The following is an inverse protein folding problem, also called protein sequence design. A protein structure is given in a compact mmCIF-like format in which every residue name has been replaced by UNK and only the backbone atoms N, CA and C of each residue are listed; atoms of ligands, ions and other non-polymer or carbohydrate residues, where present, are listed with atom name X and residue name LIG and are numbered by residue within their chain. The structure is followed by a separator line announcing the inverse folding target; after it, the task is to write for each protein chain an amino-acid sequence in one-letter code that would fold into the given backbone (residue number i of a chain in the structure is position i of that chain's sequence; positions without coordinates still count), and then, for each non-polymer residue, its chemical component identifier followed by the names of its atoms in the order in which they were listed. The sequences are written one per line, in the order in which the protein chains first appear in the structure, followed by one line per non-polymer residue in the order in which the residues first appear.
data_IF_683991477930
#
_entry.id   IF_683991477930
#
_cell.length_a   1.000
_cell.length_b   1.000
_cell.length_c   1.000
_cell.angle_alpha   90.00
_cell.angle_beta   90.00
_cell.angle_gamma   90.00
#
_symmetry.space_group_name_H-M   'P 1'
#
loop_
_entity.id
_entity.type
_entity.pdbx_description
1 polymer ?
#
# COMPACT_ATOMS: atom_id res chain seq x y z
N UNK A 1 -25.28 47.21 -44.31
CA UNK A 1 -23.83 46.37 -43.81
C UNK A 1 -24.38 45.55 -42.22
N UNK A 2 -24.69 44.92 -41.80
CA UNK A 2 -25.56 44.36 -41.11
C UNK A 2 -24.71 43.54 -39.93
N UNK A 3 -23.66 43.60 -39.58
CA UNK A 3 -22.46 42.61 -39.18
C UNK A 3 -21.34 43.52 -38.32
N UNK A 4 -22.14 44.27 -37.37
CA UNK A 4 -21.54 45.10 -36.44
C UNK A 4 -22.14 45.25 -35.06
N UNK A 5 -23.24 44.18 -34.59
CA UNK A 5 -24.03 44.84 -33.21
C UNK A 5 -24.38 43.74 -32.20
N UNK A 6 -23.52 42.92 -32.67
CA UNK A 6 -23.78 41.59 -31.14
C UNK A 6 -22.49 40.89 -30.83
N UNK A 7 -21.63 41.97 -30.50
CA UNK A 7 -20.63 41.84 -29.76
C UNK A 7 -20.19 42.22 -28.77
N UNK A 8 -21.22 43.16 -28.10
CA UNK A 8 -20.98 44.23 -27.02
C UNK A 8 -21.47 43.75 -25.58
N UNK A 9 -22.60 42.91 -25.76
CA UNK A 9 -23.22 42.41 -24.87
C UNK A 9 -22.73 40.75 -23.93
N UNK A 10 -21.79 40.47 -24.49
CA UNK A 10 -21.66 39.40 -23.66
C UNK A 10 -19.70 39.46 -22.91
N UNK A 11 -19.69 40.60 -23.30
CA UNK A 11 -18.50 41.23 -22.31
C UNK A 11 -18.47 41.62 -20.86
N UNK A 12 -19.56 42.00 -20.70
CA UNK A 12 -19.41 42.02 -18.81
C UNK A 12 -20.21 40.99 -17.73
N UNK A 13 -20.49 39.96 -18.28
CA UNK A 13 -20.95 39.00 -17.14
C UNK A 13 -19.78 38.10 -16.92
N UNK A 14 -18.47 38.23 -17.64
CA UNK A 14 -16.77 37.58 -17.44
C UNK A 14 -16.46 38.36 -15.96
N UNK A 15 -16.22 39.28 -15.83
CA UNK A 15 -15.68 40.32 -14.86
C UNK A 15 -15.79 40.19 -13.86
N UNK A 16 -17.54 39.55 -13.85
CA UNK A 16 -17.92 39.35 -12.28
C UNK A 16 -17.45 38.30 -11.35
N UNK A 17 -17.00 37.41 -12.09
CA UNK A 17 -16.97 36.10 -11.64
C UNK A 17 -15.62 35.60 -10.74
N UNK A 18 -14.69 36.72 -11.22
CA UNK A 18 -13.15 36.62 -10.87
C UNK A 18 -12.91 37.27 -9.54
N UNK A 19 -13.81 37.90 -8.89
CA UNK A 19 -13.46 38.62 -7.56
C UNK A 19 -13.93 37.77 -6.59
N UNK A 20 -14.64 36.25 -6.68
CA UNK A 20 -15.15 35.54 -5.49
C UNK A 20 -14.18 34.35 -5.07
N UNK A 21 -13.08 34.18 -5.95
CA UNK A 21 -11.96 32.93 -5.99
C UNK A 21 -10.71 33.57 -5.34
N UNK A 22 -10.76 35.21 -4.66
CA UNK A 22 -9.38 35.21 -4.05
C UNK A 22 -9.79 36.02 -2.60
N UNK A 23 -11.21 35.60 -2.29
CA UNK A 23 -11.33 35.83 -0.66
C UNK A 23 -10.96 34.18 0.54
N UNK A 24 -11.03 33.50 -0.58
CA UNK A 24 -10.93 32.08 0.49
C UNK A 24 -9.74 31.59 0.34
N UNK A 25 -8.47 32.68 0.38
CA UNK A 25 -7.26 32.30 0.54
C UNK A 25 -6.16 32.45 1.84
N UNK A 26 -7.58 33.14 2.49
CA UNK A 26 -6.73 33.68 4.20
C UNK A 26 -6.75 33.10 5.59
N UNK A 27 -7.76 31.62 5.14
CA UNK A 27 -7.77 30.49 6.32
C UNK A 27 -7.24 29.60 5.60
N UNK A 28 -6.14 29.13 5.59
CA UNK A 28 -5.15 27.70 5.31
C UNK A 28 -5.84 27.36 7.01
N UNK A 29 -6.26 26.61 7.85
CA UNK A 29 -5.83 26.33 9.20
C UNK A 29 -4.50 25.72 9.06
N UNK A 30 -3.47 25.87 10.20
CA UNK A 30 -2.10 25.38 10.60
C UNK A 30 -2.34 23.97 10.31
N UNK A 31 -1.38 23.41 9.64
CA UNK A 31 -1.74 21.87 9.22
C UNK A 31 -1.99 21.16 10.03
N UNK A 32 -3.15 20.50 10.49
CA UNK A 32 -3.85 19.89 11.53
C UNK A 32 -2.94 18.75 11.82
N UNK A 33 -1.79 18.76 12.34
CA UNK A 33 -1.30 17.56 13.34
C UNK A 33 -2.53 16.89 13.95
N UNK A 34 -3.50 16.30 13.59
CA UNK A 34 -4.49 15.87 13.78
C UNK A 34 -3.97 14.59 14.79
N UNK A 35 -3.92 14.72 15.90
CA UNK A 35 -3.36 13.81 17.14
C UNK A 35 -4.02 12.45 17.13
N UNK A 36 -3.89 11.55 16.17
CA UNK A 36 -4.47 10.71 16.25
C UNK A 36 -4.32 9.98 17.29
N UNK A 37 -5.52 9.67 18.19
CA UNK A 37 -5.69 9.28 19.15
C UNK A 37 -4.39 9.57 20.25
N UNK A 38 -4.03 11.00 19.92
CA UNK A 38 -3.12 11.12 21.03
C UNK A 38 -1.30 10.55 21.04
N UNK A 39 -1.24 10.13 19.81
CA UNK A 39 -0.32 9.67 19.53
C UNK A 39 0.87 10.99 18.90
N UNK A 40 2.13 10.63 19.59
CA UNK A 40 2.91 11.57 18.70
C UNK A 40 3.94 11.17 17.45
N UNK A 41 4.43 11.64 16.76
CA UNK A 41 5.35 11.83 15.33
C UNK A 41 6.74 10.62 16.38
N UNK A 42 6.66 9.59 15.67
CA UNK A 42 7.86 9.03 16.76
C UNK A 42 9.32 9.48 16.88
N UNK A 43 9.68 10.47 15.69
CA UNK A 43 11.27 11.53 15.36
C UNK A 43 10.99 12.77 16.93
N UNK A 44 9.98 12.59 17.22
CA UNK A 44 9.46 13.89 18.64
C UNK A 44 9.72 13.25 19.90
N UNK A 45 9.57 11.52 19.45
CA UNK A 45 8.98 10.92 20.96
C UNK A 45 10.54 10.82 21.83
N UNK A 46 10.51 11.20 23.36
CA UNK A 46 11.42 10.77 24.09
C UNK A 46 11.61 9.20 24.29
N UNK A 47 10.55 8.59 24.56
CA UNK A 47 10.67 7.36 25.08
C UNK A 47 10.94 6.53 23.75
N UNK A 48 10.93 6.80 22.36
CA UNK A 48 11.21 6.37 20.74
C UNK A 48 12.96 6.64 21.14
N UNK A 49 13.56 7.27 21.17
CA UNK A 49 14.90 8.09 20.95
C UNK A 49 15.83 6.95 22.37
N UNK A 50 15.00 6.99 23.89
CA UNK A 50 15.28 5.86 24.72
C UNK A 50 15.62 4.67 24.14
N UNK A 51 14.44 4.25 23.43
CA UNK A 51 14.74 2.63 23.23
C UNK A 51 15.85 2.50 22.21
N UNK A 52 15.73 3.29 21.38
CA UNK A 52 17.15 3.19 20.26
C UNK A 52 18.52 3.23 21.20
N UNK A 53 18.63 4.05 22.35
CA UNK A 53 19.77 4.06 22.93
C UNK A 53 19.93 3.11 23.74
N UNK A 54 18.94 2.69 24.12
CA UNK A 54 19.38 1.23 25.12
C UNK A 54 19.11 -0.36 23.99
N UNK A 55 18.89 -0.13 22.85
CA UNK A 55 19.32 -1.07 21.78
C UNK A 55 20.59 -1.17 21.19
N UNK A 56 21.05 0.22 21.11
CA UNK A 56 22.80 0.10 20.73
C UNK A 56 23.58 0.33 21.76
N UNK A 57 23.14 0.62 23.39
CA UNK A 57 23.52 0.12 24.14
C UNK A 57 24.43 -1.37 24.62
N UNK A 58 23.24 -1.98 24.17
CA UNK A 58 22.85 -3.25 24.60
C UNK A 58 23.91 -4.04 23.70
N UNK A 59 23.56 -3.96 22.36
CA UNK A 59 25.05 -4.36 21.05
C UNK A 59 26.32 -3.49 21.49
N UNK A 60 26.52 -2.46 21.86
CA UNK A 60 27.97 -2.01 22.06
C UNK A 60 28.09 -3.06 23.31
N UNK A 61 27.34 -3.33 24.34
CA UNK A 61 28.11 -4.35 25.88
C UNK A 61 28.60 -5.69 25.05
N UNK A 62 27.57 -6.02 23.99
CA UNK A 62 27.90 -7.35 23.65
C UNK A 62 29.06 -6.76 22.60
N UNK A 63 29.31 -6.19 21.74
CA UNK A 63 30.46 -5.97 20.59
C UNK A 63 32.21 -6.16 21.79
N UNK A 64 31.79 -5.36 23.67
CA UNK A 64 33.45 -5.04 24.24
C UNK A 64 33.53 -6.90 24.51
N UNK A 65 32.55 -7.80 23.90
CA UNK A 65 33.22 -9.26 24.46
C UNK A 65 34.15 -9.98 23.52
N UNK A 66 34.40 -9.57 22.40
CA UNK A 66 34.77 -9.68 20.83
C UNK A 66 36.22 -9.24 20.69
N UNK A 67 36.84 -9.73 20.09
CA UNK A 67 38.14 -8.97 19.66
C UNK A 67 37.70 -7.88 18.23
N UNK A 68 38.52 -6.84 17.95
CA UNK A 68 37.63 -5.98 17.38
C UNK A 68 38.17 -6.17 15.59
N UNK A 69 38.43 -6.87 15.35
CA UNK A 69 38.56 -8.28 13.97
C UNK A 69 37.75 -9.17 13.72
N UNK A 70 37.67 -9.74 14.64
CA UNK A 70 36.46 -10.95 14.91
C UNK A 70 35.44 -10.63 13.74
N UNK A 71 35.07 -11.72 13.15
CA UNK A 71 33.71 -12.08 12.64
C UNK A 71 32.59 -11.81 13.35
N UNK A 72 32.35 -12.19 14.53
CA UNK A 72 31.60 -11.47 15.52
C UNK A 72 31.00 -10.09 15.39
N UNK A 73 32.21 -9.52 15.91
CA UNK A 73 32.20 -7.93 15.75
C UNK A 73 31.79 -7.62 14.65
N UNK A 74 32.35 -7.56 13.68
CA UNK A 74 31.75 -7.40 12.48
C UNK A 74 30.06 -7.35 12.32
N UNK A 75 29.80 -9.16 12.46
CA UNK A 75 28.29 -8.83 12.31
C UNK A 75 27.68 -8.01 13.66
N UNK A 76 27.79 -7.90 14.70
CA UNK A 76 27.65 -7.13 15.78
C UNK A 76 27.34 -5.26 14.91
N UNK A 77 28.60 -4.99 14.66
CA UNK A 77 28.56 -3.61 13.84
C UNK A 77 27.51 -3.48 12.90
N UNK A 78 27.43 -4.26 11.70
CA UNK A 78 26.07 -4.34 11.26
C UNK A 78 24.81 -4.47 11.26
N UNK A 79 24.69 -5.23 12.35
CA UNK A 79 23.47 -5.26 13.44
C UNK A 79 23.30 -4.01 14.13
N UNK A 80 24.23 -3.06 14.74
CA UNK A 80 24.03 -1.58 15.18
C UNK A 80 23.85 -0.98 13.93
N UNK A 81 24.22 -0.58 12.43
CA UNK A 81 24.15 0.25 11.74
C UNK A 81 22.41 0.22 11.38
N UNK A 82 22.24 -1.49 10.85
CA UNK A 82 20.81 -1.52 10.61
C UNK A 82 19.82 -1.07 11.82
N UNK A 83 20.13 -1.14 12.98
CA UNK A 83 18.72 -0.99 14.01
C UNK A 83 18.83 0.23 14.34
N UNK A 84 20.53 1.60 13.86
CA UNK A 84 20.10 2.94 13.92
C UNK A 84 19.15 3.33 12.32
N UNK A 85 19.52 2.03 11.43
CA UNK A 85 18.77 2.87 10.40
C UNK A 85 17.52 2.64 10.19
N UNK A 86 17.22 1.07 10.95
CA UNK A 86 15.79 1.32 11.36
C UNK A 86 14.50 2.41 11.81
N UNK A 87 15.56 2.72 12.96
CA UNK A 87 15.21 3.80 14.19
C UNK A 87 14.95 4.83 13.07
N UNK A 88 15.60 5.52 12.57
CA UNK A 88 15.17 6.71 11.70
C UNK A 88 14.92 6.43 10.47
N UNK A 89 14.48 5.06 9.96
CA UNK A 89 13.54 5.16 8.80
C UNK A 89 12.04 5.25 9.50
N UNK A 90 11.79 4.64 10.85
CA UNK A 90 10.46 4.70 11.12
C UNK A 90 10.49 6.05 11.79
N UNK A 91 11.34 6.84 11.96
CA UNK A 91 11.32 8.50 12.18
C UNK A 91 10.97 9.42 11.22
N UNK A 92 11.38 8.81 9.79
CA UNK A 92 11.26 9.71 8.67
C UNK A 92 9.71 9.17 8.11
N UNK A 93 9.30 7.95 7.95
CA UNK A 93 8.25 7.31 7.28
C UNK A 93 6.91 8.55 8.29
N UNK A 94 7.34 9.21 9.02
CA UNK A 94 6.18 9.99 9.92
C UNK A 94 5.16 8.73 11.20
N UNK A 95 5.64 7.75 10.79
CA UNK A 95 4.68 6.91 11.80
C UNK A 95 4.85 7.76 13.63
N UNK A 96 3.48 7.09 13.66
CA UNK A 96 3.05 7.62 15.47
C UNK A 96 3.27 6.75 16.14
N UNK A 97 4.15 6.91 17.45
CA UNK A 97 4.51 6.91 18.58
C UNK A 97 3.67 6.94 19.90
N UNK A 98 2.94 5.99 20.60
CA UNK A 98 2.44 5.91 21.54
C UNK A 98 3.22 6.30 23.17
N UNK A 99 2.88 6.47 24.26
CA UNK A 99 3.92 6.71 25.38
C UNK A 99 4.46 5.75 25.49
N UNK A 100 4.71 4.72 25.22
CA UNK A 100 5.83 3.65 25.31
C UNK A 100 7.03 3.98 24.32
N UNK A 101 6.42 5.12 23.14
CA UNK A 101 7.71 4.97 22.37
C UNK A 101 7.77 3.78 21.40
N UNK A 102 6.67 3.25 20.69
CA UNK A 102 6.58 2.27 20.06
C UNK A 102 5.70 2.43 19.08
N UNK A 103 6.15 2.30 17.12
CA UNK A 103 5.20 3.13 16.34
C UNK A 103 3.96 2.04 16.45
N UNK A 104 2.76 2.80 16.24
CA UNK A 104 1.39 2.71 16.36
C UNK A 104 1.16 2.80 14.93
N UNK A 105 0.30 1.43 14.00
CA UNK A 105 -0.20 1.75 12.44
C UNK A 105 -1.61 2.43 13.11
N UNK A 106 -1.87 3.31 11.61
CA UNK A 106 -3.57 4.02 11.47
C UNK A 106 -3.82 3.53 10.46
N UNK A 107 -4.79 2.31 10.83
CA UNK A 107 -5.54 1.74 9.46
C UNK A 107 -6.76 2.32 8.97
N UNK A 108 -6.86 3.68 9.62
CA UNK A 108 -8.84 4.49 9.59
C UNK A 108 -8.64 4.92 7.45
N UNK A 109 -7.72 4.74 6.87
CA UNK A 109 -7.89 5.29 5.59
C UNK A 109 -7.10 6.74 5.12
N UNK A 110 -6.86 7.59 6.29
CA UNK A 110 -6.00 8.59 6.59
C UNK A 110 -5.23 8.81 5.42
N UNK A 111 -5.17 9.93 4.78
CA UNK A 111 -4.36 9.58 3.20
C UNK A 111 -2.63 9.98 3.94
N UNK A 112 -2.55 10.58 4.58
CA UNK A 112 -0.95 10.56 5.34
C UNK A 112 -0.27 9.44 6.04
N UNK A 113 -1.05 8.21 6.28
CA UNK A 113 -0.25 6.92 6.77
C UNK A 113 -0.96 5.84 5.35
N UNK A 114 -1.68 6.25 4.70
CA UNK A 114 -2.22 4.84 3.56
C UNK A 114 -0.60 4.30 3.26
N UNK A 115 0.45 4.56 3.12
CA UNK A 115 1.87 3.65 3.50
C UNK A 115 2.05 2.83 4.03
N UNK A 116 1.22 2.97 5.35
CA UNK A 116 1.20 2.08 6.67
C UNK A 116 0.07 0.42 6.44
N UNK A 117 -1.05 0.34 5.65
CA UNK A 117 -2.17 0.22 5.49
C UNK A 117 -2.25 -0.22 4.26
N UNK A 118 -3.19 0.87 3.68
CA UNK A 118 -3.91 0.74 2.32
C UNK A 118 -2.85 0.45 1.19
N UNK A 119 -1.84 1.65 1.14
CA UNK A 119 -0.95 1.13 0.28
C UNK A 119 -0.20 -1.02 -0.01
N UNK A 120 0.30 -1.23 0.79
CA UNK A 120 0.81 -2.49 1.51
C UNK A 120 -0.81 -3.73 1.43
N UNK A 121 -1.73 -3.39 2.17
CA UNK A 121 -2.94 -3.95 1.47
C UNK A 121 -3.36 -3.89 0.10
N UNK A 122 -3.73 -2.90 -0.31
CA UNK A 122 -3.68 -3.35 -1.69
C UNK A 122 -2.84 -4.08 -2.92
N UNK A 123 -1.69 -4.13 -2.53
CA UNK A 123 -0.50 -4.28 -2.83
C UNK A 123 -0.91 -6.36 -2.72
N UNK A 124 -1.02 -6.37 -1.80
CA UNK A 124 -1.58 -7.99 -1.34
C UNK A 124 -2.75 -8.37 -1.92
N UNK A 125 -4.00 -7.72 -2.04
CA UNK A 125 -5.25 -8.28 -2.92
C UNK A 125 -5.30 -7.85 -4.05
N UNK A 126 -3.84 -7.58 -4.75
CA UNK A 126 -3.82 -7.83 -5.94
C UNK A 126 -2.96 -8.79 -6.30
N UNK A 127 -2.10 -9.30 -5.71
CA UNK A 127 -1.06 -10.58 -5.45
C UNK A 127 -2.37 -11.62 -5.38
N UNK A 128 -3.03 -11.36 -4.19
CA UNK A 128 -3.82 -12.93 -4.00
C UNK A 128 -4.39 -12.61 -5.07
N UNK A 129 -5.05 -11.73 -5.85
CA UNK A 129 -6.30 -12.00 -6.46
C UNK A 129 -5.70 -12.65 -8.00
N UNK A 130 -4.79 -11.98 -8.13
CA UNK A 130 -3.87 -12.66 -9.34
C UNK A 130 -3.21 -14.26 -9.47
N UNK A 131 -2.85 -14.76 -8.08
CA UNK A 131 -2.70 -15.74 -8.17
C UNK A 131 -4.30 -16.75 -7.83
N UNK A 132 -5.16 -16.38 -7.59
CA UNK A 132 -6.57 -17.05 -7.27
C UNK A 132 -7.20 -17.23 -8.82
N UNK A 133 -6.75 -16.01 -9.56
CA UNK A 133 -6.95 -15.71 -11.37
C UNK A 133 -6.92 -17.05 -11.97
N UNK A 134 -5.32 -16.36 -11.63
CA UNK A 134 -4.66 -17.69 -12.71
C UNK A 134 -5.02 -19.33 -12.13
N UNK A 135 -5.08 -19.89 -10.92
CA UNK A 135 -5.55 -20.65 -10.38
C UNK A 135 -6.71 -21.23 -11.32
N UNK A 136 -7.89 -20.62 -10.98
CA UNK A 136 -9.36 -20.94 -11.74
C UNK A 136 -9.34 -20.34 -13.21
N UNK A 137 -8.31 -20.07 -13.73
CA UNK A 137 -8.43 -19.77 -15.22
C UNK A 137 -7.96 -21.46 -15.40
N UNK A 138 -7.03 -21.86 -15.25
CA UNK A 138 -6.40 -23.23 -15.06
C UNK A 138 -6.95 -24.32 -14.87
N UNK A 139 -7.97 -24.46 -14.16
CA UNK A 139 -8.84 -25.09 -13.49
C UNK A 139 -10.27 -25.28 -14.96
N UNK A 140 -10.34 -24.04 -15.26
CA UNK A 140 -11.76 -24.12 -16.04
C UNK A 140 -10.94 -24.43 -17.64
N UNK A 141 -9.51 -24.49 -18.17
CA UNK A 141 -9.14 -24.98 -19.05
C UNK A 141 -9.13 -26.15 -19.28
N UNK A 142 -8.65 -27.21 -18.28
CA UNK A 142 -8.23 -28.51 -17.86
C UNK A 142 -9.54 -29.32 -18.01
N UNK A 143 -10.51 -28.60 -16.88
CA UNK A 143 -11.89 -29.28 -17.32
C UNK A 143 -12.45 -30.12 -17.98
N UNK A 144 -12.57 -29.48 -19.24
CA UNK A 144 -13.01 -30.08 -20.53
C UNK A 144 -11.87 -31.16 -20.68
N UNK A 145 -10.94 -31.70 -20.49
CA UNK A 145 -10.07 -32.97 -20.77
C UNK A 145 -10.35 -34.06 -20.65
N UNK A 146 -10.70 -34.95 -20.70
CA UNK A 146 -11.05 -36.72 -20.87
C UNK A 146 -10.55 -36.66 -18.88
N UNK A 147 -9.16 -36.03 -18.74
CA UNK A 147 -8.59 -36.61 -17.22
C UNK A 147 -8.55 -35.41 -16.87
N UNK A 148 -9.39 -34.69 -16.30
CA UNK A 148 -9.20 -33.32 -15.88
C UNK A 148 -7.72 -33.45 -14.58
N UNK A 149 -8.32 -34.58 -13.32
CA UNK A 149 -7.36 -35.13 -12.24
C UNK A 149 -6.08 -35.32 -12.71
N UNK A 150 -5.96 -35.91 -13.86
CA UNK A 150 -4.43 -35.96 -13.93
C UNK A 150 -3.57 -34.77 -14.43
N UNK A 151 -4.18 -33.88 -15.04
CA UNK A 151 -3.63 -32.34 -15.62
C UNK A 151 -3.66 -31.48 -14.40
N UNK A 152 -4.22 -32.09 -13.25
CA UNK A 152 -4.00 -31.00 -11.51
C UNK A 152 -2.13 -32.01 -10.75
N UNK A 153 -2.34 -33.19 -10.76
CA UNK A 153 -1.37 -33.68 -10.36
C UNK A 153 0.04 -33.36 -11.07
N UNK A 154 -0.52 -33.42 -12.80
CA UNK A 154 0.90 -33.51 -13.55
C UNK A 154 0.57 -32.12 -14.56
N UNK A 155 1.44 -30.69 -13.60
CA UNK A 155 1.06 -29.27 -14.41
C UNK A 155 1.25 -29.52 -15.83
N UNK A 156 0.74 -28.77 -17.01
CA UNK A 156 0.78 -28.48 -18.08
C UNK A 156 1.49 -27.34 -17.77
N UNK A 157 2.68 -27.07 -18.05
CA UNK A 157 3.56 -26.24 -17.71
C UNK A 157 3.42 -25.27 -19.48
N UNK A 158 3.22 -25.61 -20.09
CA UNK A 158 2.79 -24.23 -21.80
C UNK A 158 1.76 -24.12 -20.97
N UNK A 159 0.63 -24.37 -20.77
CA UNK A 159 -0.52 -23.71 -20.78
C UNK A 159 -0.56 -23.12 -19.53
N UNK A 160 0.48 -23.30 -18.38
CA UNK A 160 0.18 -22.48 -16.97
C UNK A 160 0.96 -21.08 -17.12
N UNK A 161 2.25 -21.33 -18.49
CA UNK A 161 2.64 -19.98 -18.70
C UNK A 161 2.27 -19.40 -19.47
N UNK A 162 1.36 -20.25 -20.13
CA UNK A 162 0.45 -19.10 -21.31
C UNK A 162 -0.54 -18.12 -20.42
N UNK A 163 -1.03 -19.04 -19.35
CA UNK A 163 -2.25 -18.33 -18.42
C UNK A 163 -1.92 -17.31 -17.11
N UNK A 164 -0.43 -17.71 -17.13
CA UNK A 164 0.25 -16.44 -16.08
C UNK A 164 -0.23 -15.02 -16.07
N UNK A 165 0.44 -14.39 -17.37
CA UNK A 165 0.32 -13.30 -17.74
C UNK A 165 -0.59 -12.80 -17.88
N UNK A 166 -1.73 -13.71 -18.07
CA UNK A 166 -3.31 -13.44 -18.01
C UNK A 166 -3.94 -12.44 -16.89
N UNK A 167 -3.33 -13.34 -15.76
CA UNK A 167 -3.82 -12.95 -14.62
C UNK A 167 -3.27 -11.43 -14.15
N UNK A 168 -2.83 -10.48 -14.90
CA UNK A 168 -2.07 -9.11 -14.79
C UNK A 168 -3.56 -8.35 -14.18
N UNK A 169 -4.54 -8.26 -15.56
CA UNK A 169 -5.52 -7.83 -15.64
C UNK A 169 -7.11 -8.43 -15.06
N UNK A 170 -6.45 -9.07 -13.54
CA UNK A 170 -7.08 -10.18 -13.46
C UNK A 170 -8.86 -8.86 -12.71
N UNK A 171 -8.33 -7.46 -12.11
CA UNK A 171 -9.54 -7.27 -11.31
C UNK A 171 -10.85 -6.88 -12.67
N UNK A 172 -9.83 -6.38 -13.59
CA UNK A 172 -10.96 -5.90 -14.76
C UNK A 172 -11.48 -6.91 -15.15
N UNK A 173 -10.52 -8.21 -15.59
CA UNK A 173 -11.52 -9.39 -15.78
C UNK A 173 -12.67 -9.79 -15.25
N UNK A 174 -12.13 -10.27 -14.25
CA UNK A 174 -13.37 -10.92 -12.99
C UNK A 174 -14.44 -9.58 -13.01
N UNK A 175 -14.23 -8.87 -12.85
CA UNK A 175 -15.33 -7.48 -12.97
C UNK A 175 -15.84 -7.73 -13.89
N UNK A 176 -15.87 -7.92 -15.12
CA UNK A 176 -16.30 -7.79 -16.18
C UNK A 176 -17.32 -9.54 -16.30
N UNK A 177 -16.80 -10.41 -15.82
CA UNK A 177 -17.37 -11.74 -15.58
C UNK A 177 -18.38 -11.73 -14.59
N UNK A 178 -18.32 -10.92 -13.64
CA UNK A 178 -18.95 -10.82 -12.81
C UNK A 178 -20.48 -10.11 -12.90
N UNK A 179 -20.22 -8.75 -14.29
CA UNK A 179 -21.50 -8.45 -14.59
C UNK A 179 -21.95 -9.16 -15.93
N UNK A 180 -21.14 -10.19 -16.60
CA UNK A 180 -21.82 -10.98 -17.50
C UNK A 180 -22.53 -12.28 -16.78
N UNK A 181 -22.37 -12.77 -15.48
CA UNK A 181 -22.78 -13.87 -14.86
C UNK A 181 -21.85 -14.73 -15.16
N UNK A 182 -20.50 -14.79 -15.65
CA UNK A 182 -20.45 -16.19 -15.53
C UNK A 182 -18.75 -15.87 -14.76
N UNK A 183 -18.58 -15.19 -13.55
CA UNK A 183 -18.18 -15.43 -12.38
C UNK A 183 -18.61 -16.87 -11.31
N UNK A 184 -19.60 -16.84 -11.36
CA UNK A 184 -20.64 -18.08 -10.21
C UNK A 184 -21.11 -18.34 -10.89
N UNK A 185 -21.92 -19.95 -10.55
CA UNK A 185 -22.64 -20.71 -10.52
C UNK A 185 -23.62 -20.69 -9.88
N UNK A 186 -24.79 -20.69 -10.66
CA UNK A 186 -26.12 -21.13 -9.81
C UNK A 186 -26.38 -22.10 -8.96
N UNK A 187 -27.03 -21.84 -7.84
CA UNK A 187 -27.54 -22.77 -6.78
C UNK A 187 -28.04 -24.04 -7.28
N UNK A 188 -28.91 -24.10 -8.76
CA UNK A 188 -29.16 -25.37 -9.44
C UNK A 188 -28.02 -26.45 -10.01
N UNK A 189 -27.07 -26.12 -10.40
CA UNK A 189 -26.02 -26.59 -10.60
C UNK A 189 -25.06 -27.03 -10.26
N UNK A 190 -25.34 -27.08 -8.53
CA UNK A 190 -24.19 -27.77 -7.38
C UNK A 190 -24.67 -29.16 -7.38
N UNK A 191 -24.37 -30.17 -7.31
CA UNK A 191 -24.57 -31.31 -7.72
C UNK A 191 -24.35 -31.59 -5.60
N UNK A 192 -25.28 -32.71 -5.28
CA UNK A 192 -25.36 -32.84 -4.16
C UNK A 192 -24.03 -34.30 -4.03
#
# INVERSE_FOLDING_TARGET
MAALSASIKTFSAALALSSVLLSSAATSPPPAAADIAGLTPCKESKAFAKREKQSVKKLNSSLKKYAPDSAPALAIQATIEKTKRRFENYGKFGLLCGSDGLPHLIVSGDQRHWGEFITPGVLFLYIAGWIGWVGRSYLIAVSGEKKPAMREIIIDVELAARIIPRGFIWPVAAYRELINGDLVVDDADIGY
#
